data_IF_411673245132
#
_entry.id   IF_411673245132
#
_cell.length_a   1.000
_cell.length_b   1.000
_cell.length_c   1.000
_cell.angle_alpha   90.00
_cell.angle_beta   90.00
_cell.angle_gamma   90.00
#
_symmetry.space_group_name_H-M   'P 1'
#
loop_
_entity.id
_entity.type
_entity.pdbx_description
1 polymer ?
#
# COMPACT_ATOMS: atom_id res chain seq x y z
N UNK A 1 60.55 -7.07 2.93
CA UNK A 1 59.51 -6.71 2.17
C UNK A 1 58.05 -7.93 2.10
N UNK A 2 58.59 -8.83 3.23
CA UNK A 2 57.34 -9.46 2.86
C UNK A 2 56.29 -9.27 3.96
N UNK A 3 56.39 -8.55 5.08
CA UNK A 3 55.57 -7.88 6.08
C UNK A 3 54.63 -6.82 5.42
N UNK A 4 54.71 -6.09 4.70
CA UNK A 4 54.15 -5.03 4.28
C UNK A 4 52.89 -5.61 2.67
N UNK A 5 53.36 -7.01 2.24
CA UNK A 5 52.37 -7.93 1.43
C UNK A 5 51.77 -8.41 1.92
N UNK A 6 51.86 -9.29 3.35
CA UNK A 6 50.89 -9.89 4.12
C UNK A 6 49.35 -8.80 4.99
N UNK A 7 50.25 -7.79 5.23
CA UNK A 7 48.67 -6.65 5.70
C UNK A 7 48.46 -5.90 4.91
N UNK A 8 48.72 -5.65 3.37
CA UNK A 8 48.35 -5.65 2.06
C UNK A 8 46.74 -6.96 1.74
N UNK A 9 46.94 -8.03 1.91
CA UNK A 9 46.51 -9.19 1.94
C UNK A 9 45.69 -9.07 2.94
N UNK A 10 45.43 -8.75 4.32
CA UNK A 10 44.81 -8.80 5.01
C UNK A 10 43.33 -7.70 4.88
N UNK A 11 44.23 -6.58 4.76
CA UNK A 11 43.76 -5.22 4.49
C UNK A 11 42.57 -4.95 3.56
N UNK A 12 42.86 -5.85 2.37
CA UNK A 12 41.86 -6.43 1.24
C UNK A 12 40.74 -7.28 1.59
N UNK A 13 41.17 -8.34 2.15
CA UNK A 13 40.05 -8.84 2.84
C UNK A 13 39.02 -8.55 3.75
N UNK A 14 39.77 -7.90 4.77
CA UNK A 14 38.67 -6.59 5.51
C UNK A 14 38.24 -5.95 4.59
N UNK A 15 38.43 -5.41 3.90
CA UNK A 15 37.26 -4.42 3.17
C UNK A 15 36.72 -5.26 2.12
N UNK A 16 36.73 -6.47 1.80
CA UNK A 16 35.86 -7.04 1.09
C UNK A 16 34.87 -7.44 2.13
N UNK A 17 35.02 -7.88 3.06
CA UNK A 17 34.10 -8.28 4.49
C UNK A 17 33.37 -7.14 4.78
N UNK A 18 33.86 -6.26 4.96
CA UNK A 18 33.49 -4.88 5.00
C UNK A 18 32.09 -4.31 3.98
N UNK A 19 32.60 -4.36 2.76
CA UNK A 19 31.93 -4.39 1.56
C UNK A 19 30.43 -4.96 1.90
N UNK A 20 30.67 -6.91 2.27
CA UNK A 20 29.69 -7.48 1.71
C UNK A 20 28.61 -6.94 3.14
N UNK A 21 29.21 -6.43 3.87
CA UNK A 21 28.23 -6.34 5.53
C UNK A 21 27.64 -5.25 4.78
N UNK A 22 27.73 -3.83 4.68
CA UNK A 22 27.43 -2.60 3.92
C UNK A 22 26.84 -3.20 3.07
N UNK A 23 26.33 -3.93 1.79
CA UNK A 23 25.64 -4.15 1.03
C UNK A 23 23.86 -4.91 1.86
N UNK A 24 24.74 -6.11 2.74
CA UNK A 24 23.21 -6.61 3.36
C UNK A 24 22.72 -5.65 4.10
N UNK A 25 23.26 -5.13 4.99
CA UNK A 25 22.97 -3.74 5.73
C UNK A 25 22.07 -2.80 4.87
N UNK A 26 22.58 -2.42 3.64
CA UNK A 26 21.82 -1.92 2.80
C UNK A 26 20.80 -2.36 2.17
N UNK A 27 20.44 -3.80 1.81
CA UNK A 27 19.18 -4.28 1.20
C UNK A 27 18.00 -4.53 2.29
N UNK A 28 18.37 -5.00 3.99
CA UNK A 28 17.58 -4.90 4.98
C UNK A 28 16.99 -3.26 4.67
N UNK A 29 17.79 -2.25 5.26
CA UNK A 29 17.06 -0.82 4.95
C UNK A 29 16.58 -0.45 3.87
N UNK A 30 16.87 -0.72 2.62
CA UNK A 30 15.93 -0.63 1.77
C UNK A 30 14.59 -1.18 1.58
N UNK A 31 14.83 -2.75 2.37
CA UNK A 31 13.38 -3.37 2.37
C UNK A 31 12.61 -2.23 3.65
N UNK A 32 13.05 -2.20 4.85
CA UNK A 32 13.05 -1.23 5.66
C UNK A 32 11.94 0.09 5.32
N UNK A 33 12.50 1.15 4.71
CA UNK A 33 12.09 2.06 4.17
C UNK A 33 10.85 1.90 2.79
N UNK A 34 11.14 0.72 1.98
CA UNK A 34 9.81 0.53 1.10
C UNK A 34 8.71 0.40 1.95
N UNK A 35 8.92 -0.18 3.39
CA UNK A 35 7.37 -0.46 4.24
C UNK A 35 7.22 0.92 4.46
N UNK A 36 7.66 1.38 5.26
CA UNK A 36 7.68 2.75 5.69
C UNK A 36 6.58 3.77 4.88
N UNK A 37 7.14 3.37 3.79
CA UNK A 37 6.55 4.47 2.08
C UNK A 37 5.08 4.17 2.07
N UNK A 38 4.97 2.66 1.94
CA UNK A 38 3.36 2.01 2.17
C UNK A 38 2.61 2.34 3.38
N UNK A 39 3.08 2.65 4.03
CA UNK A 39 2.42 3.03 5.33
C UNK A 39 1.98 4.12 5.93
N UNK A 40 3.41 5.42 5.07
CA UNK A 40 2.84 6.55 5.33
C UNK A 40 2.06 7.14 4.03
N UNK A 41 1.75 6.11 3.45
CA UNK A 41 1.24 6.40 2.12
C UNK A 41 -0.63 5.73 2.60
N UNK A 42 -0.54 4.94 3.19
CA UNK A 42 -2.30 4.11 3.93
C UNK A 42 -2.29 4.90 5.11
N UNK A 43 -1.43 5.80 5.78
CA UNK A 43 -1.98 6.82 6.97
C UNK A 43 -2.49 8.32 6.18
N UNK A 44 -2.14 8.38 5.16
CA UNK A 44 -2.06 9.97 4.91
C UNK A 44 -3.39 10.25 3.26
N UNK A 45 -3.20 9.17 3.35
CA UNK A 45 -4.13 8.32 1.70
C UNK A 45 -5.33 8.79 1.89
N UNK A 46 -6.56 10.08 2.16
CA UNK A 46 -7.83 10.57 2.44
C UNK A 46 -8.72 10.29 1.63
N UNK A 47 -7.98 10.09 -0.11
CA UNK A 47 -9.05 10.03 -1.35
C UNK A 47 -8.21 9.06 -1.99
N UNK A 48 -9.08 8.24 -2.73
CA UNK A 48 -8.30 7.38 -4.05
C UNK A 48 -9.17 7.21 -4.96
N UNK A 49 -8.61 7.39 -6.35
CA UNK A 49 -9.50 7.35 -7.74
C UNK A 49 -9.29 5.69 -7.70
N UNK A 50 -11.16 5.73 -7.99
CA UNK A 50 -11.31 4.01 -8.19
C UNK A 50 -12.48 4.26 -9.29
N UNK A 51 -12.57 2.45 -9.85
CA UNK A 51 -14.07 2.66 -10.93
C UNK A 51 -15.06 2.22 -9.77
N UNK A 52 -16.17 2.79 -10.30
CA UNK A 52 -17.49 2.95 -9.43
C UNK A 52 -18.05 1.94 -10.35
N UNK A 53 -18.99 0.90 -9.81
CA UNK A 53 -20.01 0.35 -10.88
C UNK A 53 -21.66 0.37 -10.16
N UNK A 54 -22.14 0.71 -11.51
CA UNK A 54 -23.40 1.29 -10.93
C UNK A 54 -24.51 0.17 -11.64
N UNK A 55 -25.44 -0.53 -11.09
CA UNK A 55 -26.59 -1.60 -11.33
C UNK A 55 -27.50 -0.56 -12.05
N UNK A 56 -27.86 -1.01 -12.97
CA UNK A 56 -29.01 0.09 -13.42
C UNK A 56 -30.39 -0.85 -13.01
N UNK A 57 -30.35 -2.16 -12.64
CA UNK A 57 -31.80 -3.04 -12.09
C UNK A 57 -31.52 -3.11 -11.29
N UNK A 58 -30.89 -2.84 -10.55
CA UNK A 58 -30.71 -2.76 -8.80
C UNK A 58 -30.34 -1.34 -8.17
N UNK A 59 -30.20 -0.57 -8.98
CA UNK A 59 -29.84 0.62 -8.92
C UNK A 59 -28.42 0.49 -7.21
N UNK A 60 -27.87 -0.19 -7.18
CA UNK A 60 -27.05 -0.86 -6.46
C UNK A 60 -25.45 0.14 -7.00
N UNK A 61 -24.64 0.72 -6.22
CA UNK A 61 -23.76 1.40 -6.29
C UNK A 61 -22.15 1.13 -5.65
N UNK A 62 -21.29 0.98 -6.03
CA UNK A 62 -20.26 0.41 -5.06
C UNK A 62 -18.74 0.39 -6.41
N UNK A 63 -18.00 -0.30 -5.40
CA UNK A 63 -16.34 -0.30 -5.89
C UNK A 63 -16.78 -1.78 -6.73
N UNK A 64 -17.36 -2.78 -5.97
CA UNK A 64 -17.21 -3.83 -7.07
C UNK A 64 -18.96 -4.36 -7.10
N UNK A 65 -18.74 -4.75 -8.52
CA UNK A 65 -20.09 -5.56 -9.01
C UNK A 65 -20.46 -6.60 -7.83
N UNK A 66 -22.11 -6.56 -7.04
CA UNK A 66 -22.28 -7.93 -6.27
C UNK A 66 -22.29 -9.00 -7.15
N UNK A 67 -21.64 -10.24 -6.79
CA UNK A 67 -21.87 -11.83 -7.31
C UNK A 67 -23.54 -11.96 -7.82
N UNK A 68 -24.62 -11.52 -7.47
CA UNK A 68 -25.66 -11.64 -7.66
C UNK A 68 -26.60 -11.13 -9.06
N UNK A 69 -25.54 -9.94 -9.35
CA UNK A 69 -25.74 -8.93 -9.96
C UNK A 69 -25.24 -9.66 -11.51
N UNK A 70 -24.08 -10.17 -11.38
CA UNK A 70 -23.44 -10.63 -12.60
C UNK A 70 -24.02 -12.13 -13.00
N UNK A 71 -24.58 -12.73 -11.89
CA UNK A 71 -25.23 -14.14 -12.48
C UNK A 71 -26.80 -13.95 -13.08
N UNK A 72 -27.17 -12.74 -12.47
CA UNK A 72 -28.95 -12.61 -13.32
C UNK A 72 -28.47 -11.73 -14.47
N UNK A 73 -27.20 -11.35 -15.13
CA UNK A 73 -26.97 -10.50 -16.43
C UNK A 73 -27.37 -9.46 -16.00
N UNK A 74 -27.23 -8.66 -14.86
CA UNK A 74 -28.11 -6.95 -15.10
C UNK A 74 -27.01 -6.21 -16.00
N UNK A 75 -27.28 -5.35 -16.20
CA UNK A 75 -26.25 -4.03 -16.87
C UNK A 75 -26.14 -3.32 -15.96
N UNK A 76 -24.66 -3.19 -16.21
CA UNK A 76 -23.91 -2.34 -15.43
C UNK A 76 -23.06 -1.41 -16.00
N UNK A 77 -22.67 -0.45 -15.58
CA UNK A 77 -22.41 0.96 -16.33
C UNK A 77 -21.09 0.85 -14.66
N UNK A 78 -19.77 1.16 -15.77
CA UNK A 78 -18.68 1.45 -14.83
C UNK A 78 -18.39 3.38 -15.43
N UNK A 79 -18.12 4.11 -14.37
CA UNK A 79 -17.47 5.12 -14.07
C UNK A 79 -16.17 5.32 -13.09
N UNK A 80 -15.34 6.37 -13.82
CA UNK A 80 -14.48 6.80 -12.42
C UNK A 80 -15.35 7.80 -11.25
N UNK A 81 -14.53 7.19 -10.32
CA UNK A 81 -14.96 8.41 -8.93
C UNK A 81 -13.54 8.12 -7.86
N UNK A 82 -14.17 9.02 -6.77
CA UNK A 82 -13.17 9.28 -5.44
C UNK A 82 -13.67 8.26 -4.68
N UNK A 83 -12.89 7.36 -4.16
CA UNK A 83 -13.25 6.97 -2.71
C UNK A 83 -12.69 7.68 -1.58
N UNK A 84 -13.40 7.73 -0.35
CA UNK A 84 -12.48 8.69 0.51
C UNK A 84 -12.68 7.66 1.90
N UNK A 85 -11.53 7.72 2.31
CA UNK A 85 -11.23 7.14 3.59
C UNK A 85 -11.92 7.68 5.08
N UNK A 86 -12.04 7.54 6.05
CA UNK A 86 -12.82 8.00 6.97
C UNK A 86 -12.17 7.08 8.51
N UNK A 87 -11.84 7.82 9.56
CA UNK A 87 -11.28 7.33 10.78
C UNK A 87 -11.90 7.85 11.52
N UNK A 88 -12.83 7.45 12.62
CA UNK A 88 -13.40 7.63 13.71
C UNK A 88 -12.73 8.39 14.70
N UNK A 89 -12.85 9.08 15.43
CA UNK A 89 -12.09 9.87 16.70
C UNK A 89 -11.71 9.27 17.58
N UNK A 90 -13.13 8.43 18.25
CA UNK A 90 -13.33 8.07 19.52
C UNK A 90 -12.92 6.31 19.09
N UNK A 91 -13.74 5.54 18.20
CA UNK A 91 -13.59 3.85 18.49
C UNK A 91 -12.05 3.63 16.98
N UNK A 92 -11.46 4.80 16.80
CA UNK A 92 -10.35 4.53 15.94
C UNK A 92 -11.02 3.87 14.45
N UNK A 93 -12.30 3.14 14.13
CA UNK A 93 -12.61 2.14 13.23
C UNK A 93 -12.52 2.84 12.15
N UNK A 94 -12.60 2.46 10.63
CA UNK A 94 -11.54 2.93 9.34
C UNK A 94 -13.19 2.34 8.59
N UNK A 95 -13.27 4.05 8.36
CA UNK A 95 -14.66 3.67 7.21
C UNK A 95 -14.57 4.00 5.26
N UNK A 96 -14.87 3.82 4.52
CA UNK A 96 -14.85 3.73 3.35
C UNK A 96 -16.28 4.28 2.60
N UNK A 97 -15.93 5.59 1.94
CA UNK A 97 -17.24 5.87 1.52
C UNK A 97 -17.00 6.66 -0.34
N UNK A 98 -18.07 6.50 -1.12
CA UNK A 98 -17.85 7.22 -2.31
C UNK A 98 -19.07 8.84 -1.59
N UNK A 99 -19.17 8.98 -1.24
CA UNK A 99 -19.94 9.69 -0.65
C UNK A 99 -19.07 10.73 -0.37
N UNK A 100 -19.43 12.24 -0.31
CA UNK A 100 -18.54 12.95 0.53
C UNK A 100 -18.15 12.61 1.84
N UNK A 101 -19.34 12.25 2.68
CA UNK A 101 -18.84 11.59 4.01
C UNK A 101 -20.21 10.63 4.30
N UNK A 102 -19.70 9.64 5.57
CA UNK A 102 -20.71 8.28 5.57
C UNK A 102 -22.27 9.08 5.94
N UNK A 103 -22.76 7.82 5.77
CA UNK A 103 -24.07 8.36 6.45
C UNK A 103 -24.17 6.87 7.46
N UNK A 104 -23.88 6.42 7.47
CA UNK A 104 -23.68 5.20 8.99
C UNK A 104 -23.02 5.57 9.83
N UNK A 105 -23.85 5.24 11.00
CA UNK A 105 -22.61 5.62 12.39
C UNK A 105 -21.89 4.88 12.32
N UNK A 106 -20.58 5.10 13.55
CA UNK A 106 -19.47 4.01 13.90
C UNK A 106 -20.14 2.91 14.52
N UNK A 107 -19.76 1.87 14.10
CA UNK A 107 -20.14 0.33 14.99
C UNK A 107 -18.80 0.32 15.77
#
# INVERSE_FOLDING_TARGET
MELAALIAKGSSKLQLLDSVEAAEEQAILHNLEGREQLEERLINQHEQECSIVECKNCNFRGTHAPPWCRKKGHELKFSKGTRRYFQCRDCKNRTTTLDRYPTVPCE
#
